data_IF_406761767593
#
_entry.id   IF_406761767593
#
_cell.length_a   1.000
_cell.length_b   1.000
_cell.length_c   1.000
_cell.angle_alpha   90.00
_cell.angle_beta   90.00
_cell.angle_gamma   90.00
#
_symmetry.space_group_name_H-M   'P 1'
#
loop_
_entity.id
_entity.type
_entity.pdbx_description
1 polymer ?
#
# COMPACT_ATOMS: atom_id res chain seq x y z
N UNK A 1 14.63 -1.88 7.96
CA UNK A 1 14.95 -0.62 9.04
C UNK A 1 14.43 -0.88 10.54
N UNK A 2 15.42 -1.73 11.36
CA UNK A 2 15.57 -2.53 12.43
C UNK A 2 15.33 -1.21 13.62
N UNK A 3 15.39 0.32 13.88
CA UNK A 3 15.48 1.03 14.12
C UNK A 3 14.15 1.27 14.61
N UNK A 4 13.23 1.96 13.68
CA UNK A 4 11.63 1.48 13.46
C UNK A 4 10.89 0.12 14.02
N UNK A 5 10.79 -0.53 13.35
CA UNK A 5 10.46 -2.22 13.69
C UNK A 5 11.38 -3.05 13.46
N UNK A 6 11.52 -4.56 13.65
CA UNK A 6 11.79 -5.91 13.17
C UNK A 6 11.23 -6.78 13.41
N UNK A 7 11.47 -7.54 12.48
CA UNK A 7 10.52 -9.01 12.04
C UNK A 7 9.89 -9.51 13.40
N UNK A 8 10.68 -9.67 14.58
CA UNK A 8 10.29 -10.14 15.76
C UNK A 8 8.86 -9.22 16.69
N UNK A 9 9.76 -8.07 16.56
CA UNK A 9 8.23 -7.03 17.37
C UNK A 9 7.38 -6.53 16.32
N UNK A 10 6.99 -6.72 15.02
CA UNK A 10 6.34 -6.44 14.01
C UNK A 10 5.24 -7.35 14.13
N UNK A 11 6.10 -8.88 14.37
CA UNK A 11 5.19 -10.05 14.17
C UNK A 11 4.25 -10.62 15.90
N UNK A 12 4.66 -9.79 17.19
CA UNK A 12 4.25 -9.94 18.35
C UNK A 12 3.18 -9.11 17.69
N UNK A 13 3.30 -7.76 17.72
CA UNK A 13 2.58 -6.88 17.57
C UNK A 13 1.35 -6.87 16.67
N UNK A 14 1.48 -7.95 14.96
CA UNK A 14 0.45 -8.49 14.72
C UNK A 14 -0.15 -9.78 15.45
N UNK A 15 0.45 -10.83 16.20
CA UNK A 15 -0.57 -11.61 16.67
C UNK A 15 -1.18 -10.91 18.01
N UNK A 16 -0.66 -9.93 18.66
CA UNK A 16 -1.19 -8.39 19.89
C UNK A 16 -2.43 -8.19 19.27
N UNK A 17 -2.62 -8.08 18.03
CA UNK A 17 -3.88 -7.73 17.20
C UNK A 17 -4.51 -8.36 16.90
N UNK A 18 -4.38 -10.12 17.43
CA UNK A 18 -5.26 -11.15 16.56
C UNK A 18 -4.51 -11.84 15.29
N UNK A 19 -3.79 -11.57 14.78
CA UNK A 19 -3.68 -11.30 13.66
C UNK A 19 -2.55 -12.51 13.48
N UNK A 20 -2.96 -13.87 12.82
CA UNK A 20 -1.85 -14.92 12.59
C UNK A 20 -1.37 -15.38 11.30
N UNK A 21 -1.28 -14.42 10.52
CA UNK A 21 -0.03 -14.32 8.99
C UNK A 21 -0.13 -12.97 8.70
N UNK A 22 0.89 -12.64 8.31
CA UNK A 22 1.53 -11.59 7.95
C UNK A 22 1.92 -11.39 6.27
N UNK A 23 1.74 -10.74 5.42
CA UNK A 23 2.49 -10.30 4.25
C UNK A 23 3.23 -9.30 4.22
N UNK A 24 4.78 -8.96 4.33
CA UNK A 24 5.29 -8.19 4.60
C UNK A 24 5.71 -7.51 2.81
N UNK A 25 5.96 -6.02 2.73
CA UNK A 25 5.83 -5.38 1.08
C UNK A 25 7.37 -5.47 1.10
N UNK A 26 8.04 -5.15 0.25
CA UNK A 26 9.31 -4.77 -0.22
C UNK A 26 9.86 -3.94 -0.28
N UNK A 27 9.05 -2.87 0.21
CA UNK A 27 10.38 -1.68 0.03
C UNK A 27 10.94 -1.20 1.11
N UNK A 28 11.85 -2.52 1.83
CA UNK A 28 12.67 -2.14 2.68
C UNK A 28 13.93 -1.31 2.36
N UNK A 29 15.07 -1.50 2.89
CA UNK A 29 16.76 -1.05 2.77
C UNK A 29 17.38 -1.78 3.11
N UNK A 30 18.10 -2.64 1.77
CA UNK A 30 17.85 -2.46 0.27
C UNK A 30 16.47 -3.10 -0.20
N UNK A 31 15.77 -2.60 -1.36
CA UNK A 31 14.38 -3.06 -1.79
C UNK A 31 14.58 -3.96 -2.32
N UNK A 32 13.61 -5.22 -2.13
CA UNK A 32 13.44 -6.65 -2.44
C UNK A 32 13.32 -6.73 -3.65
N UNK A 33 14.19 -6.56 -4.55
CA UNK A 33 13.87 -6.45 -6.20
C UNK A 33 15.05 -7.76 -6.67
N UNK A 34 15.89 -8.06 -6.16
CA UNK A 34 16.35 -9.60 -6.54
C UNK A 34 15.81 -10.58 -5.85
N UNK A 35 16.15 -11.84 -6.38
CA UNK A 35 16.35 -13.50 -6.10
C UNK A 35 17.14 -13.47 -5.13
N UNK A 36 18.15 -12.75 -4.73
CA UNK A 36 19.51 -12.66 -3.42
C UNK A 36 19.32 -12.02 -2.24
N UNK A 37 18.48 -10.67 -2.46
CA UNK A 37 17.99 -10.00 -1.56
C UNK A 37 16.21 -10.91 -0.95
N UNK A 38 15.87 -11.10 -1.78
CA UNK A 38 14.31 -12.62 -1.75
C UNK A 38 14.61 -13.48 -0.83
N UNK A 39 16.01 -13.86 -0.84
CA UNK A 39 16.24 -14.95 -0.26
C UNK A 39 16.84 -14.86 1.48
N UNK A 40 17.56 -13.56 1.15
CA UNK A 40 18.24 -13.17 2.07
C UNK A 40 17.43 -12.38 3.30
N UNK A 41 16.30 -11.73 3.01
CA UNK A 41 14.96 -11.81 3.58
C UNK A 41 14.06 -13.07 3.97
N UNK A 42 14.00 -14.00 3.97
CA UNK A 42 13.63 -15.26 4.17
C UNK A 42 14.73 -15.70 5.29
N UNK A 43 15.59 -16.03 4.89
CA UNK A 43 16.65 -16.35 6.06
C UNK A 43 16.55 -15.54 7.21
N UNK A 44 16.35 -14.14 7.20
CA UNK A 44 16.08 -13.51 8.21
C UNK A 44 15.26 -13.61 9.10
N UNK A 45 14.11 -13.54 8.70
CA UNK A 45 12.61 -14.45 9.15
C UNK A 45 12.71 -15.62 10.14
N UNK A 46 13.45 -16.42 9.19
CA UNK A 46 13.58 -17.81 9.94
C UNK A 46 14.09 -18.23 11.23
N UNK A 47 13.27 -18.51 12.38
CA UNK A 47 13.36 -18.33 13.48
C UNK A 47 12.72 -16.83 14.51
N UNK A 48 12.92 -16.07 14.04
CA UNK A 48 12.21 -14.75 14.41
C UNK A 48 10.45 -14.57 14.49
N UNK A 49 9.81 -14.62 13.70
CA UNK A 49 8.01 -14.52 13.04
C UNK A 49 8.01 -15.28 14.65
N UNK A 50 7.19 -14.80 14.90
CA UNK A 50 5.97 -14.92 16.18
C UNK A 50 4.62 -15.56 15.36
N UNK A 51 4.22 -15.14 14.31
CA UNK A 51 3.21 -15.71 13.26
C UNK A 51 3.66 -16.57 11.76
N UNK A 52 2.31 -16.67 11.06
CA UNK A 52 2.81 -17.22 9.60
C UNK A 52 3.42 -15.26 8.95
N UNK A 53 4.04 -15.85 7.90
CA UNK A 53 4.81 -15.18 6.95
C UNK A 53 4.82 -15.47 5.87
N UNK A 54 4.77 -14.74 4.75
CA UNK A 54 5.66 -14.76 3.58
C UNK A 54 5.65 -13.20 2.94
N UNK A 55 6.58 -12.68 1.85
CA UNK A 55 7.04 -11.56 1.28
C UNK A 55 6.12 -11.49 0.32
N UNK A 56 6.16 -10.30 -0.51
CA UNK A 56 5.95 -9.80 -1.78
C UNK A 56 7.47 -9.59 -2.39
N UNK A 57 7.36 -9.70 -3.48
CA UNK A 57 8.29 -9.17 -4.32
C UNK A 57 8.06 -7.81 -5.32
N UNK A 58 9.09 -6.80 -4.94
CA UNK A 58 9.12 -5.82 -5.50
C UNK A 58 9.46 -6.01 -6.87
N UNK A 59 8.39 -5.02 -7.86
CA UNK A 59 8.65 -5.23 -9.23
C UNK A 59 9.42 -3.93 -9.47
N UNK A 60 10.31 -3.46 -10.75
CA UNK A 60 10.89 -2.51 -10.89
C UNK A 60 10.66 -2.80 -12.91
N UNK A 61 11.01 -1.76 -13.28
CA UNK A 61 10.62 -1.98 -14.79
C UNK A 61 11.61 -2.94 -15.46
N UNK A 62 12.90 -3.12 -15.28
CA UNK A 62 13.99 -3.61 -15.45
C UNK A 62 14.41 -5.40 -14.74
N UNK A 63 13.19 -5.43 -13.65
CA UNK A 63 13.60 -6.79 -12.90
C UNK A 63 12.73 -7.81 -13.35
N UNK A 64 11.99 -8.03 -14.76
CA UNK A 64 10.93 -9.06 -14.92
C UNK A 64 11.67 -10.79 -14.48
N UNK A 65 13.17 -10.62 -15.00
CA UNK A 65 13.28 -11.94 -14.96
C UNK A 65 13.82 -12.37 -13.48
N UNK A 66 14.02 -11.49 -12.66
CA UNK A 66 14.19 -12.01 -11.40
C UNK A 66 12.85 -12.42 -10.38
N UNK A 67 11.63 -11.35 -11.00
CA UNK A 67 9.95 -11.99 -10.93
C UNK A 67 9.85 -13.53 -11.23
N UNK A 68 10.19 -13.81 -12.23
CA UNK A 68 10.07 -15.30 -12.52
C UNK A 68 10.96 -16.46 -11.67
N UNK A 69 11.51 -15.83 -11.80
CA UNK A 69 12.91 -16.56 -10.16
C UNK A 69 12.37 -16.60 -8.85
N UNK A 70 11.95 -15.57 -8.50
CA UNK A 70 11.54 -15.57 -7.23
C UNK A 70 9.86 -16.02 -6.79
N UNK A 71 8.87 -16.02 -8.11
CA UNK A 71 7.62 -16.02 -8.15
C UNK A 71 7.58 -18.09 -7.44
N UNK A 72 8.66 -18.81 -7.95
CA UNK A 72 8.28 -20.12 -7.75
C UNK A 72 8.85 -20.44 -6.34
N UNK A 73 9.53 -19.26 -5.50
CA UNK A 73 9.86 -19.36 -4.49
C UNK A 73 9.01 -19.38 -3.22
N UNK A 74 8.94 -20.78 -2.32
CA UNK A 74 8.52 -20.90 -0.81
C UNK A 74 8.48 -19.59 -0.27
N UNK A 75 7.68 -18.95 0.49
CA UNK A 75 7.19 -17.67 0.83
C UNK A 75 6.96 -16.27 -0.19
N UNK A 76 7.30 -16.72 -1.23
CA UNK A 76 6.72 -15.50 -2.06
C UNK A 76 5.27 -15.46 -2.12
N UNK A 77 4.51 -14.61 -1.80
CA UNK A 77 2.84 -14.21 -1.65
C UNK A 77 2.36 -13.45 -3.12
N UNK A 78 3.48 -12.82 -3.86
CA UNK A 78 2.87 -12.14 -4.76
C UNK A 78 4.09 -10.88 -5.37
N UNK A 79 3.30 -9.97 -6.58
CA UNK A 79 4.48 -8.74 -6.55
C UNK A 79 3.83 -7.67 -6.27
N UNK A 80 4.37 -6.72 -5.65
CA UNK A 80 4.12 -5.47 -5.58
C UNK A 80 4.70 -4.39 -6.33
N UNK A 81 3.59 -4.02 -6.96
CA UNK A 81 4.26 -2.20 -7.82
C UNK A 81 3.58 -1.04 -7.10
N UNK A 82 4.39 -0.12 -7.09
CA UNK A 82 4.35 1.16 -6.84
C UNK A 82 4.13 1.79 -8.22
N UNK A 83 2.66 2.62 -8.42
CA UNK A 83 2.45 3.39 -9.84
C UNK A 83 2.94 4.70 -9.73
N UNK A 84 2.45 5.39 -8.30
CA UNK A 84 2.93 6.41 -7.68
C UNK A 84 3.86 6.36 -6.34
N UNK A 85 4.84 7.71 -6.64
CA UNK A 85 5.52 7.99 -5.33
C UNK A 85 4.86 7.43 -3.87
N UNK A 86 5.61 6.81 -3.34
CA UNK A 86 5.07 6.54 -1.80
C UNK A 86 6.38 6.47 -1.04
N UNK A 87 6.30 5.94 -0.13
CA UNK A 87 7.64 5.20 0.59
C UNK A 87 8.47 4.44 0.00
N UNK A 88 9.98 4.60 0.00
CA UNK A 88 10.88 4.24 -0.38
C UNK A 88 11.22 4.35 -1.88
N UNK A 89 12.17 4.05 -3.14
CA UNK A 89 12.70 3.86 -4.66
C UNK A 89 12.00 3.30 -5.54
N UNK A 90 11.33 2.21 -4.94
CA UNK A 90 10.48 1.25 -6.09
C UNK A 90 9.18 2.53 -6.57
N UNK A 91 9.35 2.75 -8.32
CA UNK A 91 8.67 3.21 -8.56
C UNK A 91 8.46 2.64 -10.34
N UNK A 92 6.70 2.06 -10.78
CA UNK A 92 7.23 1.78 -12.10
C UNK A 92 5.31 2.57 -12.34
N UNK A 93 5.51 3.86 -12.89
CA UNK A 93 4.78 4.54 -13.47
C UNK A 93 4.51 4.38 -15.10
N UNK A 94 4.87 3.96 -15.68
CA UNK A 94 4.83 3.74 -17.29
C UNK A 94 3.79 2.46 -17.34
N UNK A 95 2.82 2.88 -18.49
CA UNK A 95 1.90 1.82 -18.51
C UNK A 95 2.05 0.49 -19.47
N UNK A 96 3.16 0.63 -20.13
CA UNK A 96 3.80 -0.29 -20.85
C UNK A 96 4.65 -1.58 -20.32
N UNK A 97 5.14 -0.58 -19.23
CA UNK A 97 5.85 -1.50 -18.17
C UNK A 97 4.84 -2.34 -17.07
N UNK A 98 3.62 -1.46 -16.61
CA UNK A 98 3.24 -1.77 -15.85
C UNK A 98 1.86 -3.22 -16.87
N UNK A 99 2.04 -3.52 -17.49
CA UNK A 99 0.92 -4.14 -18.43
C UNK A 99 2.49 -5.84 -19.17
N UNK A 100 3.96 -5.28 -19.06
CA UNK A 100 4.74 -6.12 -18.80
C UNK A 100 4.85 -6.84 -17.96
N UNK A 101 4.83 -6.06 -16.67
CA UNK A 101 5.20 -7.06 -15.41
C UNK A 101 3.82 -7.96 -15.28
N UNK A 102 2.40 -7.46 -15.53
CA UNK A 102 1.20 -7.82 -15.72
C UNK A 102 1.38 -9.29 -16.16
N UNK A 103 2.09 -9.49 -17.32
CA UNK A 103 2.43 -10.61 -18.20
C UNK A 103 3.43 -11.37 -17.86
N UNK A 104 4.27 -11.13 -17.23
CA UNK A 104 5.70 -11.57 -17.01
C UNK A 104 5.44 -12.55 -15.12
N UNK A 105 4.10 -12.87 -14.45
CA UNK A 105 4.32 -13.52 -13.51
C UNK A 105 2.23 -13.90 -13.36
N UNK A 106 2.59 -15.30 -12.80
CA UNK A 106 1.30 -15.67 -12.60
C UNK A 106 0.70 -15.60 -11.07
N UNK A 107 1.79 -15.10 -10.15
CA UNK A 107 1.43 -14.74 -8.51
C UNK A 107 0.54 -13.50 -8.81
N UNK A 108 -0.50 -13.29 -7.85
CA UNK A 108 -0.98 -11.94 -7.50
C UNK A 108 -0.57 -10.61 -7.36
N UNK A 109 -0.40 -9.55 -8.23
CA UNK A 109 0.11 -8.30 -8.38
C UNK A 109 -0.71 -7.47 -7.74
N UNK A 110 -0.47 -6.88 -6.28
CA UNK A 110 -0.87 -5.69 -5.92
C UNK A 110 -0.21 -4.68 -5.93
N UNK A 111 -0.61 -3.54 -6.33
CA UNK A 111 -0.63 -2.66 -6.70
C UNK A 111 -0.85 -1.29 -5.49
N UNK A 112 0.35 -0.08 -5.35
CA UNK A 112 -0.17 1.40 -4.85
C UNK A 112 -0.69 2.07 -6.19
N UNK A 113 -1.82 2.62 -6.21
CA UNK A 113 -2.39 3.02 -7.00
C UNK A 113 -2.34 5.00 -6.86
N UNK A 114 -1.82 5.64 -7.30
CA UNK A 114 -1.34 6.84 -7.32
C UNK A 114 -1.17 7.15 -8.74
N UNK A 115 -1.56 8.16 -9.23
CA UNK A 115 -1.03 8.71 -10.80
C UNK A 115 0.33 9.68 -10.37
N UNK A 116 1.70 9.10 -11.17
CA UNK A 116 2.53 9.57 -10.36
C UNK A 116 2.36 11.17 -11.26
N UNK A 117 2.26 11.33 -12.30
CA UNK A 117 2.26 12.73 -13.29
C UNK A 117 0.98 13.80 -12.40
N UNK A 118 0.08 13.76 -12.37
CA UNK A 118 -0.57 14.44 -11.08
C UNK A 118 0.43 14.56 -9.57
N UNK A 119 0.95 13.26 -8.70
CA UNK A 119 1.63 13.79 -8.03
C UNK A 119 2.78 14.58 -7.80
N UNK A 120 3.23 14.52 -8.74
CA UNK A 120 4.26 15.85 -9.38
C UNK A 120 3.69 17.17 -9.67
N UNK A 121 2.55 17.54 -10.86
CA UNK A 121 2.21 18.36 -10.77
C UNK A 121 1.82 19.14 -9.99
N UNK A 122 0.86 18.07 -8.74
CA UNK A 122 0.16 18.72 -7.77
C UNK A 122 0.93 18.85 -6.47
N UNK A 123 2.03 18.43 -6.35
CA UNK A 123 2.94 18.67 -5.24
C UNK A 123 3.44 20.04 -5.10
N UNK A 124 3.22 21.36 -5.64
CA UNK A 124 3.03 22.75 -5.34
C UNK A 124 1.65 22.86 -3.99
N UNK A 125 1.10 21.77 -3.86
CA UNK A 125 -0.12 22.27 -2.91
C UNK A 125 0.07 21.65 -1.69
N UNK A 126 1.25 20.74 -1.78
CA UNK A 126 2.28 19.93 -0.48
C UNK A 126 2.05 21.32 0.51
N UNK A 127 1.15 21.96 1.28
CA UNK A 127 2.08 23.48 2.00
C UNK A 127 2.63 23.14 3.51
N UNK A 128 3.80 23.91 3.30
CA UNK A 128 4.76 23.64 4.82
C UNK A 128 3.60 23.80 6.02
N UNK A 129 4.27 22.80 7.10
CA UNK A 129 3.63 23.00 8.18
C UNK A 129 2.04 23.00 8.02
N UNK A 130 1.11 22.68 7.14
CA UNK A 130 -0.16 21.98 6.78
C UNK A 130 -0.37 20.46 6.46
N UNK A 131 -0.23 19.78 7.42
CA UNK A 131 -0.56 18.28 7.27
C UNK A 131 -1.70 18.12 6.36
N UNK A 132 -3.17 19.03 6.94
CA UNK A 132 -4.33 18.70 5.92
C UNK A 132 -3.94 18.87 4.47
N UNK A 133 -2.96 19.73 3.96
CA UNK A 133 -2.88 19.55 2.64
C UNK A 133 -2.28 18.29 1.69
N UNK A 134 -2.00 17.56 2.77
CA UNK A 134 -1.14 16.41 1.90
C UNK A 134 -2.44 15.48 1.10
N UNK A 135 -3.78 15.38 1.53
CA UNK A 135 -4.87 15.12 0.85
C UNK A 135 -5.30 16.21 -0.62
N UNK A 136 -5.34 16.94 -0.34
CA UNK A 136 -5.07 18.51 -1.40
C UNK A 136 -4.02 18.31 -2.48
N UNK A 137 -2.66 17.73 -2.12
CA UNK A 137 -2.03 17.37 -2.95
C UNK A 137 -2.23 16.10 -3.47
N UNK A 138 -2.54 14.79 -2.90
CA UNK A 138 -2.62 13.22 -3.33
C UNK A 138 -4.38 13.33 -3.13
N UNK A 139 -4.78 14.16 -4.35
CA UNK A 139 -6.25 14.13 -4.07
C UNK A 139 -7.08 13.24 -4.60
N UNK A 140 -8.42 12.65 -4.89
CA UNK A 140 -9.29 11.92 -5.29
C UNK A 140 -9.23 11.18 -6.73
N UNK A 141 -8.53 12.38 -7.53
CA UNK A 141 -8.27 12.32 -8.76
C UNK A 141 -7.33 11.50 -9.46
N UNK A 142 -6.23 11.46 -8.54
CA UNK A 142 -4.93 10.81 -8.16
C UNK A 142 -4.83 9.62 -8.27
N UNK A 143 -5.81 9.11 -7.21
CA UNK A 143 -6.15 7.30 -7.21
C UNK A 143 -7.19 7.15 -8.12
N UNK A 144 -8.04 7.67 -8.43
CA UNK A 144 -9.16 7.16 -9.31
C UNK A 144 -8.53 7.22 -11.04
N UNK A 145 -7.61 7.91 -11.31
CA UNK A 145 -7.05 8.00 -12.38
C UNK A 145 -6.56 6.88 -12.73
N UNK A 146 -5.44 6.68 -12.04
CA UNK A 146 -4.78 5.49 -11.77
C UNK A 146 -4.94 4.30 -11.27
N UNK A 147 -6.05 4.24 -10.64
CA UNK A 147 -6.82 2.58 -10.58
C UNK A 147 -7.99 1.98 -11.74
N UNK A 148 -8.27 3.64 -12.53
CA UNK A 148 -9.11 3.05 -13.92
C UNK A 148 -8.02 2.77 -15.09
N UNK A 149 -6.59 3.29 -14.79
CA UNK A 149 -5.84 2.35 -15.66
C UNK A 149 -5.14 1.51 -15.41
N UNK A 150 -4.97 0.62 -14.08
CA UNK A 150 -5.09 -0.47 -13.57
C UNK A 150 -6.09 -1.38 -14.40
N UNK A 151 -7.31 -1.03 -13.97
CA UNK A 151 -8.53 -2.23 -14.35
C UNK A 151 -8.69 -2.28 -16.02
N UNK A 152 -8.41 -1.18 -16.77
CA UNK A 152 -8.10 -1.09 -18.21
C UNK A 152 -6.90 -2.21 -18.29
N UNK A 153 -5.98 -2.19 -18.14
CA UNK A 153 -4.88 -3.71 -18.05
C UNK A 153 -4.94 -4.84 -17.86
N UNK A 154 -5.65 -5.12 -16.50
CA UNK A 154 -5.93 -6.11 -16.10
C UNK A 154 -7.42 -7.12 -16.87
N UNK A 155 -8.47 -6.03 -17.36
CA UNK A 155 -9.07 -6.75 -18.15
C UNK A 155 -8.80 -6.77 -20.04
N UNK A 156 -7.67 -6.52 -19.95
CA UNK A 156 -7.23 -6.37 -21.43
C UNK A 156 -6.65 -7.78 -21.11
N UNK A 157 -5.26 -8.17 -20.39
CA UNK A 157 -4.38 -8.85 -19.80
C UNK A 157 -5.40 -10.07 -19.10
N UNK A 158 -6.55 -9.55 -18.95
CA UNK A 158 -7.22 -11.37 -18.20
C UNK A 158 -6.41 -11.39 -16.46
N UNK A 159 -5.51 -10.43 -16.43
CA UNK A 159 -5.04 -10.64 -15.20
C UNK A 159 -5.72 -10.29 -14.36
N UNK A 160 -5.19 -11.53 -13.02
CA UNK A 160 -5.89 -10.97 -11.78
C UNK A 160 -5.12 -10.33 -10.73
N UNK A 161 -5.63 -9.23 -10.44
CA UNK A 161 -4.89 -8.43 -9.51
C UNK A 161 -5.52 -7.66 -8.50
N UNK A 162 -4.75 -6.99 -7.32
CA UNK A 162 -5.60 -6.57 -6.32
C UNK A 162 -4.50 -5.01 -5.82
N UNK A 163 -5.71 -3.98 -5.55
CA UNK A 163 -5.43 -2.72 -5.61
C UNK A 163 -5.42 -2.44 -3.95
N UNK A 164 -4.30 -2.43 -3.65
CA UNK A 164 -4.28 -2.17 -2.36
C UNK A 164 -4.81 -0.47 -1.79
N UNK A 165 -5.15 -0.85 -0.29
CA UNK A 165 -5.72 0.70 0.34
C UNK A 165 -6.55 1.73 0.09
N UNK A 166 -7.50 1.21 -1.00
CA UNK A 166 -8.41 2.07 -1.54
C UNK A 166 -9.14 3.18 -0.35
N UNK A 167 -9.06 4.52 -1.11
CA UNK A 167 -9.70 5.59 -0.14
C UNK A 167 -10.63 6.30 -0.62
N UNK A 168 -11.37 6.14 -1.47
CA UNK A 168 -12.28 6.77 -2.30
C UNK A 168 -13.11 6.25 -2.84
N UNK A 169 -14.51 7.01 -2.51
CA UNK A 169 -15.93 6.57 -2.94
C UNK A 169 -15.99 6.52 -4.06
N UNK A 170 -15.34 7.27 -5.17
CA UNK A 170 -15.43 7.04 -6.68
C UNK A 170 -14.68 5.59 -7.00
N UNK A 171 -13.20 5.50 -6.68
CA UNK A 171 -12.82 3.85 -6.62
C UNK A 171 -13.60 2.87 -6.41
N UNK A 172 -14.39 3.05 -5.17
CA UNK A 172 -15.17 2.21 -4.52
C UNK A 172 -15.99 1.86 -5.59
N UNK A 173 -17.09 2.71 -6.16
CA UNK A 173 -17.98 3.04 -7.15
C UNK A 173 -17.69 2.03 -8.46
N UNK A 174 -16.43 2.49 -9.02
CA UNK A 174 -15.83 1.90 -10.38
C UNK A 174 -14.96 0.32 -9.74
N UNK A 175 -14.51 -0.14 -9.12
CA UNK A 175 -13.90 -1.21 -8.37
C UNK A 175 -15.25 -2.53 -8.29
N UNK A 176 -16.37 -2.05 -7.99
CA UNK A 176 -17.30 -2.90 -7.64
C UNK A 176 -18.23 -3.44 -8.89
N UNK A 177 -17.74 -2.32 -10.00
CA UNK A 177 -18.46 -2.61 -11.09
C UNK A 177 -17.09 -3.35 -12.23
N UNK A 178 -16.25 -3.92 -11.84
CA UNK A 178 -14.86 -4.68 -12.35
C UNK A 178 -14.10 -5.45 -11.38
N UNK A 179 -14.88 -6.12 -11.13
CA UNK A 179 -14.93 -7.78 -9.92
C UNK A 179 -14.24 -8.57 -10.58
N UNK A 180 -14.35 -8.88 -12.05
CA UNK A 180 -13.88 -9.92 -12.39
C UNK A 180 -12.24 -10.21 -12.01
N UNK A 181 -11.37 -9.12 -12.70
CA UNK A 181 -10.06 -9.68 -12.70
C UNK A 181 -9.53 -8.57 -12.04
N UNK A 182 -10.00 -7.62 -10.54
CA UNK A 182 -9.67 -7.13 -9.47
C UNK A 182 -10.52 -7.06 -8.69
N UNK A 183 -9.22 -7.56 -7.10
CA UNK A 183 -9.62 -7.42 -5.98
C UNK A 183 -9.43 -6.05 -5.15
N UNK A 184 -10.12 -5.78 -4.01
CA UNK A 184 -9.56 -4.59 -3.47
C UNK A 184 -9.59 -5.04 -2.42
N UNK A 185 -8.71 -4.14 -0.84
CA UNK A 185 -8.86 -3.87 0.15
C UNK A 185 -8.90 -2.05 0.68
N UNK A 186 -9.20 -2.40 1.89
CA UNK A 186 -9.20 -0.81 2.71
C UNK A 186 -8.35 -1.34 4.08
N UNK A 187 -8.14 -0.02 4.69
CA UNK A 187 -7.54 -0.15 5.96
C UNK A 187 -8.41 0.48 7.10
N UNK A 188 -8.08 -0.11 8.26
CA UNK A 188 -8.81 0.91 9.86
C UNK A 188 -8.57 1.91 9.70
N UNK A 189 -7.70 2.58 9.10
CA UNK A 189 -7.43 4.15 9.41
C UNK A 189 -8.15 4.71 8.72
N UNK A 190 -8.19 4.35 7.17
CA UNK A 190 -9.15 5.27 6.51
C UNK A 190 -10.99 4.55 6.42
N UNK A 191 -11.36 3.66 7.40
CA UNK A 191 -12.31 3.25 7.96
C UNK A 191 -12.59 4.23 9.14
N UNK A 192 -11.90 4.26 9.85
CA UNK A 192 -12.26 5.61 11.47
C UNK A 192 -11.87 6.77 11.16
N UNK A 193 -10.96 6.92 10.64
CA UNK A 193 -10.21 8.33 10.31
C UNK A 193 -10.79 9.34 9.65
N UNK A 194 -11.30 10.90 9.43
CA UNK A 194 -11.68 11.56 8.84
C UNK A 194 -11.07 12.62 8.57
N UNK A 195 -10.49 13.67 7.17
CA UNK A 195 -9.94 14.77 7.23
C UNK A 195 -11.26 15.42 7.40
N UNK A 196 -11.18 17.06 8.16
CA UNK A 196 -10.34 17.52 8.58
C UNK A 196 -9.41 17.18 9.52
N UNK A 197 -10.46 16.91 10.56
CA UNK A 197 -10.34 16.77 12.21
C UNK A 197 -9.15 15.74 12.41
N UNK A 198 -9.16 14.41 11.65
CA UNK A 198 -7.81 13.46 11.87
C UNK A 198 -6.37 14.22 11.98
N UNK A 199 -6.07 15.29 10.93
CA UNK A 199 -5.21 15.94 10.86
C UNK A 199 -5.24 17.29 11.87
N UNK A 200 -6.29 18.21 12.27
CA UNK A 200 -6.41 18.95 13.46
C UNK A 200 -6.15 18.44 14.60
N UNK A 201 -6.21 17.02 14.76
CA UNK A 201 -5.96 16.21 16.05
C UNK A 201 -4.31 15.36 16.31
N UNK A 202 -3.91 15.16 15.28
CA UNK A 202 -2.65 14.25 15.18
C UNK A 202 -1.98 15.05 14.03
N UNK A 203 -1.91 16.13 13.44
CA UNK A 203 -0.89 16.91 13.03
C UNK A 203 -0.28 15.70 11.43
N UNK A 204 1.04 15.63 11.46
CA UNK A 204 2.01 14.74 10.74
C UNK A 204 1.73 13.17 11.27
N UNK A 205 0.99 12.86 12.74
CA UNK A 205 0.92 11.60 12.63
C UNK A 205 -0.01 10.96 11.89
N UNK A 206 -1.29 11.86 11.36
CA UNK A 206 -2.03 11.46 10.03
C UNK A 206 -1.71 11.17 8.97
N UNK A 207 -0.50 10.93 8.40
CA UNK A 207 -0.19 11.62 7.22
C UNK A 207 0.70 9.76 6.67
N UNK A 208 -0.55 9.09 5.57
CA UNK A 208 -0.51 8.31 5.22
C UNK A 208 -0.31 8.26 3.79
N UNK A 209 -0.69 7.33 2.66
CA UNK A 209 -0.05 7.10 1.32
C UNK A 209 -0.99 6.08 1.12
N UNK A 210 -2.39 6.41 0.38
CA UNK A 210 -3.80 7.42 -0.14
C UNK A 210 -3.40 8.10 1.46
N UNK A 211 -3.85 9.55 1.19
CA UNK A 211 -4.08 10.10 2.23
C UNK A 211 -5.34 9.64 2.82
N UNK A 212 -5.56 10.05 4.32
CA UNK A 212 -7.14 10.04 4.96
C UNK A 212 -7.85 11.44 4.17
N UNK A 213 -9.15 10.63 3.80
CA UNK A 213 -9.82 11.28 3.20
C UNK A 213 -11.45 12.05 4.05
N UNK A 214 -12.04 13.15 3.22
CA UNK A 214 -13.56 13.98 4.02
C UNK A 214 -14.42 12.22 4.71
N UNK A 215 -15.12 12.79 5.32
CA UNK A 215 -16.34 11.93 5.86
C UNK A 215 -16.70 11.45 5.43
N UNK A 216 -16.95 11.63 3.72
CA UNK A 216 -17.92 11.25 2.86
C UNK A 216 -17.36 10.23 1.98
N UNK A 217 -16.14 10.41 2.06
CA UNK A 217 -15.76 8.91 1.46
C UNK A 217 -15.55 7.79 2.63
N UNK A 218 -15.02 8.19 4.00
CA UNK A 218 -14.99 7.42 4.79
C UNK A 218 -16.06 6.60 5.00
N UNK A 219 -17.43 7.30 5.14
CA UNK A 219 -19.22 6.66 5.15
C UNK A 219 -19.35 5.60 4.28
N UNK A 220 -18.47 6.48 3.03
CA UNK A 220 -18.98 5.36 1.58
C UNK A 220 -17.84 3.78 1.66
N UNK A 221 -16.94 4.19 2.47
CA UNK A 221 -15.86 2.69 2.55
C UNK A 221 -16.66 1.58 3.54
N UNK A 222 -17.32 2.68 4.86
CA UNK A 222 -17.63 1.73 5.62
C UNK A 222 -19.25 1.14 5.55
N UNK A 223 -19.86 1.89 4.66
CA UNK A 223 -21.41 1.26 4.11
C UNK A 223 -20.88 0.04 3.00
N UNK A 224 -19.78 0.33 2.43
CA UNK A 224 -19.11 -0.95 1.28
C UNK A 224 -18.82 -1.80 1.77
N UNK A 225 -17.79 -2.30 3.39
CA UNK A 225 -17.70 -2.81 4.29
C UNK A 225 -18.80 -3.84 5.08
N UNK A 226 -19.81 -3.17 5.07
CA UNK A 226 -20.89 -3.61 6.24
C UNK A 226 -21.56 -4.55 5.18
N UNK A 227 -21.35 -4.02 3.98
CA UNK A 227 -22.15 -5.10 2.70
C UNK A 227 -21.44 -6.25 2.43
N UNK A 228 -20.64 -6.14 3.14
CA UNK A 228 -19.21 -7.80 2.71
C UNK A 228 -18.34 -7.66 1.07
N UNK A 229 -18.67 -6.04 0.51
CA UNK A 229 -18.33 -6.10 -0.89
C UNK A 229 -16.96 -6.32 -0.94
N UNK A 230 -15.90 -5.31 0.26
CA UNK A 230 -14.67 -5.61 0.36
C UNK A 230 -13.58 -6.55 0.26
N UNK A 231 -13.06 -7.03 -0.29
CA UNK A 231 -12.21 -8.46 -0.34
C UNK A 231 -11.41 -8.34 1.11
N UNK A 232 -10.35 -7.41 1.62
CA UNK A 232 -9.65 -7.76 2.21
C UNK A 232 -9.37 -6.51 3.29
N UNK A 233 -9.40 -6.55 4.64
CA UNK A 233 -8.69 -5.13 5.62
C UNK A 233 -7.27 -5.36 5.61
N UNK A 234 -6.58 -4.69 4.96
CA UNK A 234 -5.29 -4.67 4.53
C UNK A 234 -4.95 -3.51 6.03
N UNK A 235 -4.04 -3.91 7.09
CA UNK A 235 -3.25 -3.11 8.16
C UNK A 235 -2.18 -1.65 7.32
N UNK A 236 -2.08 -1.94 6.47
CA UNK A 236 -1.20 -0.99 6.02
C UNK A 236 0.42 -0.68 6.79
N UNK A 237 0.40 -1.56 7.73
CA UNK A 237 1.62 -1.17 8.77
C UNK A 237 2.35 -0.75 9.02
N UNK A 238 2.56 0.64 8.82
CA UNK A 238 4.01 1.31 8.15
C UNK A 238 4.64 2.45 9.45
N UNK A 239 5.49 1.58 10.75
CA UNK A 239 5.55 2.64 11.68
C UNK A 239 6.92 3.77 11.34
N UNK A 240 6.93 4.58 12.22
CA UNK A 240 7.96 5.69 12.39
C UNK A 240 8.14 6.12 13.86
N UNK A 241 9.37 6.38 13.67
CA UNK A 241 9.88 7.15 14.62
C UNK A 241 9.23 8.44 15.46
N UNK A 242 9.00 8.71 16.42
CA UNK A 242 8.39 9.96 17.05
C UNK A 242 9.04 11.12 16.45
N UNK A 243 10.16 10.62 16.65
CA UNK A 243 11.31 11.99 15.99
C UNK A 243 10.89 12.25 14.68
N UNK A 244 10.93 11.23 13.90
CA UNK A 244 10.54 11.45 12.04
C UNK A 244 9.11 12.03 12.05
N UNK A 245 8.33 11.60 12.62
CA UNK A 245 6.58 12.17 12.68
C UNK A 245 6.46 13.71 13.50
N UNK A 246 7.27 14.09 14.26
CA UNK A 246 7.58 15.33 14.16
C UNK A 246 8.11 16.31 13.56
N UNK A 247 8.79 15.98 12.45
CA UNK A 247 9.31 16.80 11.62
C UNK A 247 7.63 17.42 10.84
N UNK A 248 8.00 18.73 10.27
CA UNK A 248 7.40 19.44 9.54
C UNK A 248 7.00 19.06 8.79
N UNK A 249 5.77 19.22 8.39
CA UNK A 249 5.03 18.38 7.47
C UNK A 249 5.74 19.37 5.95
N UNK A 250 6.08 18.95 4.56
CA UNK A 250 6.04 17.30 4.05
C UNK A 250 6.81 16.27 4.48
N UNK A 251 8.10 17.14 4.99
CA UNK A 251 9.21 15.94 5.30
C UNK A 251 9.02 15.08 6.35
N UNK A 252 7.76 14.95 7.36
CA UNK A 252 7.38 14.14 7.78
C UNK A 252 7.05 12.70 7.01
N UNK A 253 7.39 11.33 7.76
CA UNK A 253 6.99 10.30 6.58
C UNK A 253 5.91 9.75 5.99
N UNK A 254 5.25 9.31 5.52
CA UNK A 254 4.12 8.76 5.55
C UNK A 254 3.87 7.52 5.66
N UNK A 255 3.08 6.97 7.00
CA UNK A 255 2.78 5.59 7.90
C UNK A 255 2.64 6.13 8.75
N UNK A 256 1.46 4.65 9.38
CA UNK A 256 0.93 4.45 10.33
C UNK A 256 0.49 3.45 10.71
N UNK A 257 1.11 3.23 12.25
CA UNK A 257 0.96 1.50 12.74
C UNK A 257 -0.63 1.02 12.54
N UNK A 258 -0.97 -0.03 12.54
CA UNK A 258 -2.13 -0.56 11.74
C UNK A 258 -2.27 -2.16 12.21
N UNK A 259 -1.38 -3.09 13.04
CA UNK A 259 -1.13 -4.08 12.81
C UNK A 259 -2.59 -4.79 13.83
N UNK A 260 -1.97 -4.00 15.23
CA UNK A 260 -2.38 -4.26 16.05
C UNK A 260 -4.47 -3.83 16.55
N UNK A 261 -4.59 -2.83 15.55
CA UNK A 261 -5.80 -2.42 15.68
C UNK A 261 -6.76 -2.79 14.22
N UNK A 262 -6.47 -3.94 13.63
CA UNK A 262 -6.82 -4.03 12.56
C UNK A 262 -8.25 -5.05 12.83
N UNK A 263 -8.64 -5.80 13.33
CA UNK A 263 -9.79 -6.40 14.80
C UNK A 263 -10.51 -6.08 15.38
N UNK A 264 -9.96 -5.00 16.28
CA UNK A 264 -10.26 -4.69 17.64
C UNK A 264 -11.15 -3.00 16.84
#
# INVERSE_FOLDING_TARGET
NTKKENLKTGSLAAIAGGITSVFDMPNNKPSITTKKLFMKKLQKAKGRMHCNYAFYFGAEKDNIEEIKKVEKIRGCCGVKVFVGSSTGTLLVSDQADIERIMKSTKKMISFHSENEDMLITRKKYAKTGRPHSHQVWRNVDTALSSTRKLIKSANKSKKKIHVLHITTAEEIKLLLRNRKYVSFEVTPQHLVLASPDCYKKLGTYAQMNPPIRGVRHRNVLRKTLQKGQIDIIGSDHAPHLKSEKNQIYPNSPSGMPGVQTLLP
#
